data_IF_698953676438
#
_entry.id   IF_698953676438
#
_cell.length_a   1.000
_cell.length_b   1.000
_cell.length_c   1.000
_cell.angle_alpha   90.00
_cell.angle_beta   90.00
_cell.angle_gamma   90.00
#
_symmetry.space_group_name_H-M   'P 1'
#
loop_
_entity.id
_entity.type
_entity.pdbx_description
1 polymer ?
#
# COMPACT_ATOMS: atom_id res chain seq x y z
N UNK A 1 8.58 -2.99 7.23
CA UNK A 1 9.59 -4.24 7.02
C UNK A 1 8.29 -5.27 6.06
N UNK A 2 8.98 -6.02 5.13
CA UNK A 2 8.20 -6.77 3.91
C UNK A 2 7.81 -8.19 4.32
N UNK A 3 7.00 -8.79 4.01
CA UNK A 3 7.10 -10.20 4.25
C UNK A 3 6.20 -11.41 3.37
N UNK A 4 6.82 -11.89 2.75
CA UNK A 4 5.43 -12.68 1.97
C UNK A 4 4.77 -13.26 2.84
N UNK A 5 3.51 -13.86 2.54
CA UNK A 5 2.52 -14.89 3.06
C UNK A 5 2.34 -16.37 2.93
N UNK A 6 3.36 -16.60 1.68
CA UNK A 6 3.83 -18.17 0.46
C UNK A 6 4.47 -19.01 1.34
N UNK A 7 5.44 -18.11 1.23
CA UNK A 7 7.40 -19.25 1.40
C UNK A 7 8.41 -18.16 2.52
N UNK A 8 7.70 -17.52 3.50
CA UNK A 8 8.77 -17.06 5.05
C UNK A 8 9.54 -16.17 4.11
N UNK A 9 9.96 -15.74 2.54
CA UNK A 9 10.45 -14.50 2.82
C UNK A 9 10.48 -13.33 3.22
N UNK A 10 11.25 -12.46 3.37
CA UNK A 10 11.36 -11.51 4.78
C UNK A 10 12.49 -10.14 3.75
N UNK A 11 12.27 -8.91 3.81
CA UNK A 11 13.33 -8.12 3.55
C UNK A 11 13.09 -6.59 4.60
N UNK A 12 13.86 -6.22 5.56
CA UNK A 12 14.09 -5.39 6.29
C UNK A 12 14.74 -4.12 5.73
N UNK A 13 14.81 -2.88 6.63
CA UNK A 13 15.86 -1.87 5.96
C UNK A 13 16.46 -2.09 6.67
N UNK A 14 16.80 -3.11 7.82
CA UNK A 14 18.26 -3.17 8.48
C UNK A 14 19.35 -4.02 7.89
N UNK A 15 18.83 -4.31 6.56
CA UNK A 15 19.63 -5.50 6.04
C UNK A 15 20.49 -4.79 5.26
N UNK A 16 21.93 -4.66 4.86
CA UNK A 16 22.50 -3.51 4.47
C UNK A 16 22.69 -3.97 2.94
N UNK A 17 21.76 -4.37 2.47
CA UNK A 17 21.39 -4.46 1.12
C UNK A 17 21.15 -3.36 -0.18
N UNK A 18 21.86 -2.94 -0.73
CA UNK A 18 21.78 -1.29 -1.52
C UNK A 18 20.41 -1.15 -2.27
N UNK A 19 19.91 -2.56 -2.14
CA UNK A 19 18.32 -2.13 -2.84
C UNK A 19 17.22 -2.18 -1.35
N UNK A 20 15.90 -1.09 -1.22
CA UNK A 20 15.33 -0.52 -0.72
C UNK A 20 14.38 -1.46 -0.89
N UNK A 21 13.58 -2.36 0.44
CA UNK A 21 12.97 -3.86 0.95
C UNK A 21 11.96 -3.30 -0.08
N UNK A 22 11.31 -2.73 -0.58
CA UNK A 22 10.09 -2.46 -1.22
C UNK A 22 10.80 -3.01 -2.66
N UNK A 23 11.30 -2.47 -3.62
CA UNK A 23 12.27 -2.95 -5.07
C UNK A 23 12.42 -4.28 -4.38
N UNK A 24 12.58 -5.17 -3.41
CA UNK A 24 13.06 -6.37 -3.23
C UNK A 24 11.67 -7.02 -3.03
N UNK A 25 10.13 -6.69 -2.46
CA UNK A 25 9.19 -7.34 -2.60
C UNK A 25 8.88 -7.15 -4.05
N UNK A 26 8.65 -6.00 -4.81
CA UNK A 26 8.06 -6.10 -6.10
C UNK A 26 8.70 -7.09 -6.89
N UNK A 27 10.31 -7.17 -7.04
CA UNK A 27 11.06 -8.72 -7.66
C UNK A 27 10.45 -9.95 -7.14
N UNK A 28 10.71 -9.84 -5.94
CA UNK A 28 9.82 -11.33 -5.51
C UNK A 28 8.72 -11.84 -5.80
N UNK A 29 7.65 -10.65 -5.70
CA UNK A 29 6.09 -11.02 -5.95
C UNK A 29 6.07 -11.56 -8.26
N UNK A 30 6.79 -10.50 -8.15
CA UNK A 30 7.16 -11.04 -10.03
C UNK A 30 7.72 -12.03 -10.59
N UNK A 31 9.22 -12.70 -9.49
CA UNK A 31 9.22 -13.76 -9.79
C UNK A 31 8.27 -15.38 -9.52
N UNK A 32 7.80 -15.08 -8.52
CA UNK A 32 6.94 -15.97 -7.41
C UNK A 32 5.51 -15.77 -7.76
N UNK A 33 4.79 -14.93 -7.84
CA UNK A 33 3.33 -14.51 -8.30
C UNK A 33 2.85 -14.61 -6.36
N UNK A 34 3.86 -14.56 -5.34
CA UNK A 34 3.53 -14.77 -4.15
C UNK A 34 2.71 -13.28 -3.76
N UNK A 35 2.51 -13.35 -2.69
CA UNK A 35 1.57 -11.86 -2.35
C UNK A 35 2.64 -11.97 -1.01
N UNK A 36 2.82 -10.44 -1.16
CA UNK A 36 4.13 -9.66 0.12
C UNK A 36 3.33 -8.43 0.86
N UNK A 37 3.09 -8.75 1.73
CA UNK A 37 2.74 -7.84 2.79
C UNK A 37 3.87 -6.83 3.87
N UNK A 38 2.83 -5.64 3.48
CA UNK A 38 3.95 -4.26 4.11
C UNK A 38 3.27 -4.05 5.54
N UNK A 39 4.50 -4.26 6.67
CA UNK A 39 3.83 -3.97 7.68
C UNK A 39 4.44 -2.61 7.90
N UNK A 40 4.42 -1.55 7.24
CA UNK A 40 4.71 -0.35 7.56
C UNK A 40 3.31 0.52 8.35
N UNK A 41 3.43 0.19 9.72
CA UNK A 41 2.79 0.47 10.53
C UNK A 41 2.00 2.25 10.35
N UNK A 42 1.19 2.36 10.02
CA UNK A 42 -0.06 3.79 9.59
C UNK A 42 -0.29 3.75 8.06
N UNK A 43 -1.06 2.82 7.80
CA UNK A 43 -2.08 3.76 6.66
C UNK A 43 -3.60 4.52 7.80
N UNK A 44 -3.79 5.51 7.59
CA UNK A 44 -5.00 5.63 7.96
C UNK A 44 -5.67 5.33 7.17
N UNK A 45 -6.80 4.28 6.99
CA UNK A 45 -7.83 4.16 6.20
C UNK A 45 -8.95 5.24 6.11
N UNK A 46 -8.43 6.06 5.76
CA UNK A 46 -9.26 7.00 5.57
C UNK A 46 -9.59 6.70 4.07
N UNK A 47 -10.28 5.87 3.89
CA UNK A 47 -11.57 5.97 2.43
C UNK A 47 -12.27 7.17 3.18
N UNK A 48 -11.82 8.29 2.14
CA UNK A 48 -12.42 9.40 1.82
C UNK A 48 -13.95 8.72 1.58
N UNK A 49 -14.89 8.21 2.59
CA UNK A 49 -16.28 8.59 1.83
C UNK A 49 -16.12 10.02 1.76
N UNK A 50 -16.12 10.35 0.19
CA UNK A 50 -16.57 11.58 -0.46
C UNK A 50 -18.18 11.56 -0.34
N UNK A 51 -18.68 12.58 0.75
CA UNK A 51 -20.40 12.13 0.46
C UNK A 51 -20.57 12.80 -0.73
N UNK A 52 -21.28 12.10 -1.62
CA UNK A 52 -21.63 12.64 -2.96
C UNK A 52 -23.21 13.46 -2.75
N UNK A 53 -23.20 13.87 -2.06
CA UNK A 53 -23.75 15.50 -1.39
C UNK A 53 -23.52 16.48 -1.79
N UNK A 54 -22.22 16.67 -2.59
CA UNK A 54 -21.43 17.97 -2.93
C UNK A 54 -21.73 18.43 -4.38
N UNK A 55 -22.29 18.15 -5.12
CA UNK A 55 -22.56 18.20 -6.66
C UNK A 55 -24.22 18.38 -6.56
N UNK A 56 -24.45 19.16 -6.42
CA UNK A 56 -25.90 19.59 -6.23
C UNK A 56 -27.38 20.35 -5.57
N UNK A 57 -26.32 22.09 -5.31
CA UNK A 57 -27.87 22.33 -5.38
C UNK A 57 -27.69 23.95 -6.52
N UNK A 58 -28.05 23.98 -7.06
CA UNK A 58 -28.31 24.94 -7.77
C UNK A 58 -29.05 26.36 -7.09
N UNK A 59 -28.45 27.21 -6.78
CA UNK A 59 -28.57 28.39 -6.32
C UNK A 59 -29.33 29.49 -7.43
N UNK A 60 -30.50 29.22 -7.98
CA UNK A 60 -31.27 30.23 -8.51
C UNK A 60 -31.65 31.30 -6.93
N UNK A 61 -31.59 32.47 -6.98
CA UNK A 61 -32.37 33.58 -6.58
C UNK A 61 -32.10 34.87 -7.45
N UNK A 62 -33.17 35.29 -7.82
CA UNK A 62 -33.79 36.51 -7.93
C UNK A 62 -32.56 37.59 -9.27
#
# INVERSE_FOLDING_TARGET
>A
MKYCLNCDWRASATDDSDRSPSRRAIDHHVETGHTVDSSDGTVPSATATIPEAALGLERSSD
#
